data_IF_650788702714
#
_entry.id   IF_650788702714
#
_cell.length_a   1.000
_cell.length_b   1.000
_cell.length_c   1.000
_cell.angle_alpha   90.00
_cell.angle_beta   90.00
_cell.angle_gamma   90.00
#
_symmetry.space_group_name_H-M   'P 1'
#
loop_
_entity.id
_entity.type
_entity.pdbx_description
1 polymer ?
#
# COMPACT_ATOMS: atom_id res chain seq x y z
N UNK A 1 -1.17 -15.43 -14.82
CA UNK A 1 -1.66 -14.29 -13.54
C UNK A 1 -2.83 -13.88 -13.76
N UNK A 2 -3.61 -13.45 -12.91
CA UNK A 2 -4.54 -12.42 -13.01
C UNK A 2 -4.49 -11.11 -12.37
N UNK A 3 -4.12 -10.32 -12.83
CA UNK A 3 -4.20 -8.94 -12.25
C UNK A 3 -5.07 -8.17 -11.58
N UNK A 4 -5.10 -8.33 -10.39
CA UNK A 4 -6.16 -7.59 -9.45
C UNK A 4 -6.51 -6.57 -10.01
N UNK A 5 -7.36 -6.04 -10.51
CA UNK A 5 -7.58 -4.60 -11.06
C UNK A 5 -8.80 -3.89 -10.29
N UNK A 6 -9.97 -4.84 -9.95
CA UNK A 6 -10.62 -4.52 -9.09
C UNK A 6 -10.69 -3.08 -8.14
N UNK A 7 -10.77 -2.00 -8.42
CA UNK A 7 -10.81 -0.69 -7.36
C UNK A 7 -12.26 -0.95 -6.66
N UNK A 8 -13.06 -1.84 -6.69
CA UNK A 8 -14.27 -1.41 -6.07
C UNK A 8 -14.54 -2.09 -4.69
N UNK A 9 -14.31 -1.75 -3.79
CA UNK A 9 -15.44 -1.56 -2.36
C UNK A 9 -14.95 -0.78 -1.48
N UNK A 10 -13.87 -0.15 -1.42
CA UNK A 10 -13.69 0.60 0.23
C UNK A 10 -13.32 2.27 -0.75
N UNK A 11 -14.41 3.13 -0.44
CA UNK A 11 -14.14 4.58 -0.53
C UNK A 11 -13.29 4.84 0.54
N UNK A 12 -12.42 5.38 -0.45
CA UNK A 12 -10.70 5.99 -0.10
C UNK A 12 -11.30 6.83 1.01
N UNK A 13 -10.46 6.16 2.05
CA UNK A 13 -10.49 7.54 3.36
C UNK A 13 -9.60 8.48 3.19
N UNK A 14 -10.26 9.96 3.57
CA UNK A 14 -8.99 11.12 3.44
C UNK A 14 -8.14 11.34 4.28
N UNK A 15 -6.86 11.83 3.60
CA UNK A 15 -5.97 11.74 4.94
C UNK A 15 -6.15 12.92 5.97
N UNK A 16 -6.25 13.17 6.75
CA UNK A 16 -6.59 14.13 7.56
C UNK A 16 -6.06 15.63 7.85
N UNK A 17 -4.18 14.92 6.76
CA UNK A 17 -3.99 16.01 6.93
C UNK A 17 -3.94 17.29 5.22
N UNK A 18 -3.52 16.05 4.32
CA UNK A 18 -3.41 16.91 2.85
C UNK A 18 -4.77 16.67 2.45
N UNK A 19 -6.18 16.02 2.65
CA UNK A 19 -7.27 15.69 2.30
C UNK A 19 -7.25 14.48 0.90
N UNK A 20 -6.25 14.13 0.56
CA UNK A 20 -5.46 13.05 -0.42
C UNK A 20 -6.59 12.02 -0.44
N UNK A 21 -7.17 11.16 -1.05
CA UNK A 21 -7.63 9.64 -1.25
C UNK A 21 -6.36 8.54 -0.54
N UNK A 22 -6.55 7.91 0.06
CA UNK A 22 -6.14 6.83 0.77
C UNK A 22 -7.02 5.65 1.01
N UNK A 23 -6.33 4.65 0.75
CA UNK A 23 -6.27 3.27 0.69
C UNK A 23 -5.67 2.67 1.48
N UNK A 24 -6.10 1.83 2.23
CA UNK A 24 -5.33 1.33 3.43
C UNK A 24 -5.47 -0.60 3.23
N UNK A 25 -4.42 -1.30 3.09
CA UNK A 25 -4.58 -2.33 2.70
C UNK A 25 -3.23 -3.14 3.93
N UNK A 26 -3.55 -3.93 4.49
CA UNK A 26 -2.90 -5.10 5.15
C UNK A 26 -1.66 -5.78 4.40
N UNK A 27 -0.35 -5.08 5.47
CA UNK A 27 1.05 -5.94 4.95
C UNK A 27 0.86 -7.77 4.64
N UNK A 28 1.90 -7.92 3.14
CA UNK A 28 2.08 -9.12 3.47
C UNK A 28 3.06 -9.70 3.99
N UNK A 29 3.52 -9.54 5.17
CA UNK A 29 4.11 -9.78 5.93
C UNK A 29 3.47 -9.49 7.19
N UNK A 30 3.82 -10.79 8.20
CA UNK A 30 3.27 -10.59 9.64
C UNK A 30 4.51 -10.66 10.29
N UNK A 31 3.63 -9.40 11.76
CA UNK A 31 5.03 -9.20 12.50
C UNK A 31 4.61 -10.69 13.53
N UNK A 32 6.21 -11.25 13.62
CA UNK A 32 6.43 -12.54 14.05
C UNK A 32 6.27 -12.49 15.36
N UNK A 33 6.15 -11.29 16.43
CA UNK A 33 5.65 -10.81 17.84
C UNK A 33 4.37 -10.77 18.22
N UNK A 34 3.84 -10.56 17.30
CA UNK A 34 2.24 -9.65 17.50
C UNK A 34 1.30 -10.80 16.89
N UNK A 35 1.75 -11.46 16.18
CA UNK A 35 0.99 -12.64 14.93
C UNK A 35 -0.16 -12.05 13.93
N UNK A 36 -0.03 -10.45 14.11
CA UNK A 36 -0.43 -9.39 13.09
C UNK A 36 -0.02 -8.96 12.15
N UNK A 37 -1.23 -8.30 10.99
CA UNK A 37 -0.45 -7.76 9.92
C UNK A 37 -0.64 -6.57 10.06
N UNK A 38 0.70 -5.42 9.98
CA UNK A 38 0.02 -4.03 10.06
C UNK A 38 0.10 -3.35 9.06
N UNK A 39 -1.53 -2.39 8.55
CA UNK A 39 -1.96 -1.43 7.96
C UNK A 39 -0.95 -0.52 7.61
N UNK A 40 -0.82 -0.64 5.87
CA UNK A 40 -0.36 0.35 5.31
C UNK A 40 -1.05 1.51 4.36
N UNK A 41 -0.92 3.18 4.83
CA UNK A 41 -2.36 3.77 3.88
C UNK A 41 -1.05 3.72 2.65
N UNK A 42 -1.81 3.98 1.35
CA UNK A 42 -1.38 3.85 0.34
C UNK A 42 -2.21 4.76 -0.62
N UNK A 43 -1.13 5.68 -1.59
CA UNK A 43 -2.11 6.74 -2.67
C UNK A 43 -3.39 5.87 -3.03
N UNK A 44 -4.50 6.55 -3.24
CA UNK A 44 -5.25 5.72 -4.24
C UNK A 44 -5.21 5.53 -5.79
N UNK A 45 -4.12 6.00 -5.84
CA UNK A 45 -3.82 5.98 -7.57
C UNK A 45 -2.23 5.18 -7.23
N UNK A 46 -2.04 4.21 -8.40
CA UNK A 46 -0.63 4.05 -8.53
C UNK A 46 0.24 4.99 -9.14
N UNK A 47 1.45 4.68 -8.72
CA UNK A 47 2.88 5.57 -9.48
C UNK A 47 3.14 5.30 -10.69
N UNK A 48 3.27 6.30 -11.68
CA UNK A 48 3.61 6.22 -13.07
C UNK A 48 5.02 5.93 -13.22
N UNK A 49 5.97 6.55 -12.31
CA UNK A 49 7.06 6.23 -12.02
C UNK A 49 7.65 4.94 -11.45
N UNK A 50 8.06 4.10 -11.89
CA UNK A 50 8.73 2.47 -10.98
C UNK A 50 9.36 2.80 -9.87
N UNK A 51 10.39 3.88 -10.29
CA UNK A 51 11.32 4.77 -9.32
C UNK A 51 11.06 5.24 -7.75
N UNK A 52 9.68 5.44 -7.61
CA UNK A 52 8.92 6.47 -6.60
C UNK A 52 8.16 5.43 -5.88
N UNK A 53 7.50 4.27 -6.87
CA UNK A 53 6.38 3.12 -6.48
C UNK A 53 7.35 1.98 -5.72
N UNK A 54 7.44 1.54 -4.46
CA UNK A 54 7.68 0.24 -3.85
C UNK A 54 6.78 -0.64 -3.51
N UNK A 55 5.52 -0.39 -3.65
CA UNK A 55 4.71 -1.54 -3.60
C UNK A 55 3.80 -2.08 -4.46
N UNK A 56 3.83 -3.34 -4.12
CA UNK A 56 2.55 -4.06 -4.85
C UNK A 56 1.74 -4.64 -4.30
N UNK A 57 0.24 -5.22 -4.98
CA UNK A 57 -0.54 -5.62 -4.58
C UNK A 57 -0.69 -7.26 -4.56
N UNK A 58 -0.50 -8.37 -4.45
CA UNK A 58 -0.68 -9.14 -3.96
C UNK A 58 -1.90 -10.21 -3.55
N UNK A 59 -2.19 -11.15 -4.19
CA UNK A 59 -3.57 -11.98 -4.09
C UNK A 59 -3.60 -12.68 -2.26
N UNK A 60 -4.14 -12.10 -1.83
CA UNK A 60 -4.40 -12.80 -0.22
C UNK A 60 -4.43 -14.25 -0.55
N UNK A 61 -3.25 -14.71 0.81
CA UNK A 61 -3.77 -16.35 0.02
C UNK A 61 -4.62 -17.04 1.13
N UNK A 62 -5.31 -16.28 2.51
CA UNK A 62 -6.43 -16.45 3.17
C UNK A 62 -7.48 -16.17 2.83
N UNK A 63 -7.73 -15.20 1.88
CA UNK A 63 -8.79 -15.10 0.77
C UNK A 63 -8.81 -15.05 -0.24
N UNK A 64 -8.63 -15.46 -1.31
CA UNK A 64 -7.88 -15.35 -2.83
C UNK A 64 -9.09 -14.15 -3.38
N UNK A 65 -10.18 -14.76 -2.40
CA UNK A 65 -11.25 -13.67 -3.54
C UNK A 65 -11.66 -12.05 -3.15
N UNK A 66 -10.96 -11.86 -1.97
CA UNK A 66 -10.82 -11.05 -0.33
C UNK A 66 -9.50 -9.85 -1.39
N UNK A 67 -9.24 -8.89 -0.04
CA UNK A 67 -8.56 -8.08 -0.16
C UNK A 67 -7.17 -8.27 -0.63
N UNK A 68 -6.34 -7.37 -1.87
CA UNK A 68 -5.30 -7.79 -2.23
C UNK A 68 -4.12 -7.33 -0.88
N UNK A 69 -2.79 -7.93 -1.12
CA UNK A 69 -1.88 -7.59 0.45
C UNK A 69 -1.29 -6.68 -0.19
N UNK A 70 -0.90 -5.42 0.56
CA UNK A 70 0.10 -4.85 0.07
C UNK A 70 1.70 -5.34 0.61
N UNK A 71 2.43 -5.75 -0.67
CA UNK A 71 3.92 -5.77 -0.67
C UNK A 71 4.84 -4.76 -0.87
N UNK A 72 5.30 -4.78 0.26
CA UNK A 72 6.54 -3.98 -0.22
C UNK A 72 8.01 -4.97 -0.52
N UNK A 73 8.50 -3.75 -1.76
CA UNK A 73 9.93 -4.30 -2.40
C UNK A 73 10.67 -4.10 -1.72
N UNK A 74 11.59 -5.25 -1.49
CA UNK A 74 13.02 -4.88 -1.30
C UNK A 74 13.48 -4.23 -3.08
N UNK A 75 14.93 -3.63 -3.07
CA UNK A 75 15.81 -3.40 -3.97
C UNK A 75 16.02 -4.53 -4.95
N UNK A 76 16.21 -5.76 -4.23
CA UNK A 76 16.14 -7.21 -5.54
C UNK A 76 15.08 -7.31 -6.00
N UNK A 77 14.22 -7.52 -5.31
CA UNK A 77 12.86 -8.05 -5.90
C UNK A 77 12.16 -6.67 -6.96
N UNK A 78 12.32 -5.34 -6.88
CA UNK A 78 12.11 -4.48 -7.72
C UNK A 78 12.52 -3.96 -9.11
N UNK A 79 14.04 -5.06 -8.89
CA UNK A 79 14.66 -5.27 -10.20
C UNK A 79 13.92 -6.57 -10.73
N UNK A 80 13.37 -7.30 -10.22
CA UNK A 80 12.53 -8.27 -10.70
C UNK A 80 11.08 -8.21 -11.24
N UNK A 81 10.25 -7.46 -10.87
CA UNK A 81 9.12 -6.90 -11.07
C UNK A 81 9.36 -5.97 -12.29
N UNK A 82 7.85 -6.74 -13.08
CA UNK A 82 7.88 -5.56 -14.54
C UNK A 82 7.41 -3.97 -14.45
N UNK A 83 8.24 -3.56 -15.16
CA UNK A 83 7.89 -2.03 -15.25
C UNK A 83 6.40 -1.45 -15.51
N UNK A 84 5.47 -2.54 -16.40
CA UNK A 84 4.31 -2.37 -16.25
C UNK A 84 3.26 -2.65 -15.34
N UNK A 85 3.81 -3.40 -14.29
CA UNK A 85 2.96 -3.69 -13.03
C UNK A 85 2.94 -2.28 -12.34
N UNK A 86 1.40 -2.32 -11.87
CA UNK A 86 0.85 -1.23 -11.31
C UNK A 86 1.75 -0.73 -9.85
N UNK A 87 2.54 0.12 -9.50
CA UNK A 87 3.41 0.11 -8.25
C UNK A 87 2.53 1.40 -7.52
N UNK A 88 2.82 1.32 -6.20
CA UNK A 88 1.83 2.06 -5.40
C UNK A 88 3.34 2.51 -4.13
N UNK A 89 2.68 3.62 -3.72
CA UNK A 89 3.75 4.28 -2.68
C UNK A 89 2.93 4.76 -1.36
N UNK A 90 3.63 4.46 0.09
CA UNK A 90 3.26 4.56 1.20
C UNK A 90 2.22 6.02 1.23
N UNK A 91 0.80 6.07 1.37
CA UNK A 91 0.62 7.86 1.39
C UNK A 91 1.76 8.87 2.56
N UNK A 92 2.06 8.59 3.55
CA UNK A 92 2.77 9.29 4.67
C UNK A 92 4.32 9.42 4.24
N UNK A 93 4.60 8.68 3.03
CA UNK A 93 6.13 8.99 2.58
C UNK A 93 5.91 10.37 1.52
N UNK A 94 4.68 10.18 1.25
CA UNK A 94 4.41 11.94 -0.22
C UNK A 94 3.31 12.82 0.70
N UNK A 95 2.94 12.82 1.74
CA UNK A 95 2.28 13.65 2.19
C UNK A 95 2.82 14.60 2.73
N UNK A 96 2.50 16.03 2.82
CA UNK A 96 3.39 17.09 3.35
C UNK A 96 3.29 17.44 4.48
N UNK A 97 1.51 17.07 5.18
CA UNK A 97 1.76 16.93 6.39
C UNK A 97 1.90 15.47 7.61
N UNK A 98 2.35 14.64 6.73
CA UNK A 98 2.69 13.35 7.58
C UNK A 98 3.29 13.28 8.91
N UNK A 99 4.30 14.37 9.14
CA UNK A 99 4.34 14.61 10.43
C UNK A 99 3.32 14.71 11.58
N UNK A 100 2.54 15.26 11.22
CA UNK A 100 1.28 15.59 11.78
C UNK A 100 0.35 14.11 12.69
N UNK A 101 0.44 13.29 11.74
CA UNK A 101 -0.10 12.00 11.46
C UNK A 101 1.18 10.65 12.83
N UNK A 102 2.33 11.74 12.27
CA UNK A 102 3.21 10.45 13.26
C UNK A 102 3.66 11.20 14.65
N UNK A 103 2.79 12.29 15.00
CA UNK A 103 3.32 12.52 16.52
C UNK A 103 2.04 12.02 17.15
N UNK A 104 2.43 11.42 18.33
CA UNK A 104 1.76 10.40 19.28
C UNK A 104 0.24 12.14 19.79
N UNK A 105 -1.13 12.07 19.45
CA UNK A 105 -1.70 12.69 20.49
C UNK A 105 -1.79 12.33 21.54
N UNK A 106 -0.95 14.21 22.33
CA UNK A 106 -0.59 14.56 23.53
C UNK A 106 -2.50 14.56 23.75
#
# INVERSE_FOLDING_TARGET
MKVITSPAMWAGARCGGCQSRIVWRYSSKVNRVTGKRSLIPLNAEPVDDPRVGNIILIPNPDNPDGEPLAHVLTDAERARVPEDMPRYVAHFFTCPNANDYRRPRR
#
